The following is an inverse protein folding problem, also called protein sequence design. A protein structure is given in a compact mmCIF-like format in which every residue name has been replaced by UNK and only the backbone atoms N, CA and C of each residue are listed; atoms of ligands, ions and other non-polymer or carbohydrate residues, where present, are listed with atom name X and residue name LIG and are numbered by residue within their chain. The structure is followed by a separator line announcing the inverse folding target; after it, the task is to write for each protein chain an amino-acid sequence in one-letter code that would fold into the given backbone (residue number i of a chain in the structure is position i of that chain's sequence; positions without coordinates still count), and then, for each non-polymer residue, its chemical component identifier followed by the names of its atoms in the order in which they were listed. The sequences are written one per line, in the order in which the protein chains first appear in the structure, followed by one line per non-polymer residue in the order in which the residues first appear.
data_IF_187226444853
#
_entry.id   IF_187226444853
#
_cell.length_a   1.000
_cell.length_b   1.000
_cell.length_c   1.000
_cell.angle_alpha   90.00
_cell.angle_beta   90.00
_cell.angle_gamma   90.00
#
_symmetry.space_group_name_H-M   'P 1'
#
loop_
_entity.id
_entity.type
_entity.pdbx_description
1 polymer ?
#
# COMPACT_ATOMS: atom_id res chain seq x y z
N UNK A 1 -5.78 6.26 -14.22
CA UNK A 1 -5.26 4.77 -13.49
C UNK A 1 -6.63 4.07 -13.52
N UNK A 2 -7.04 2.69 -13.91
CA UNK A 2 -7.97 2.09 -13.76
C UNK A 2 -7.61 0.83 -12.79
N UNK A 3 -8.82 0.35 -12.02
CA UNK A 3 -8.41 -0.58 -10.91
C UNK A 3 -9.63 -1.83 -11.40
N UNK A 4 -9.23 -2.69 -11.41
CA UNK A 4 -9.68 -3.98 -12.53
C UNK A 4 -10.61 -4.46 -11.06
N UNK A 5 -9.84 -4.54 -9.85
CA UNK A 5 -10.64 -4.87 -8.52
C UNK A 5 -10.06 -3.96 -7.57
N UNK A 6 -10.82 -4.28 -6.29
CA UNK A 6 -10.01 -3.63 -5.18
C UNK A 6 -9.13 -4.67 -3.80
N UNK A 7 -9.54 -5.78 -4.64
CA UNK A 7 -9.27 -7.17 -3.85
C UNK A 7 -7.61 -7.28 -4.26
N UNK A 8 -6.46 -7.62 -3.22
CA UNK A 8 -5.60 -8.43 -3.85
C UNK A 8 -5.12 -9.83 -2.88
N UNK A 9 -4.38 -10.56 -3.57
CA UNK A 9 -3.74 -11.67 -2.67
C UNK A 9 -2.65 -11.12 -2.25
N UNK A 10 -2.20 -11.49 -0.82
CA UNK A 10 -1.23 -11.21 0.15
C UNK A 10 0.02 -12.23 0.38
N UNK A 11 -0.57 -13.10 -0.62
CA UNK A 11 0.65 -14.04 0.22
C UNK A 11 -0.38 -15.30 0.77
N UNK A 12 -1.19 -15.38 1.48
CA UNK A 12 -2.18 -16.14 2.00
C UNK A 12 -3.46 -16.02 1.91
N UNK A 13 -4.16 -14.66 1.76
CA UNK A 13 -5.82 -14.79 1.06
C UNK A 13 -5.80 -13.33 0.78
N UNK A 14 -7.82 -13.46 -0.26
CA UNK A 14 -7.52 -12.38 -0.79
C UNK A 14 -8.74 -11.29 -0.04
N UNK A 15 -7.58 -10.27 0.38
CA UNK A 15 -8.13 -9.12 1.28
C UNK A 15 -8.62 -7.92 0.48
N UNK A 16 -9.03 -6.83 0.88
CA UNK A 16 -8.76 -5.67 0.52
C UNK A 16 -7.83 -5.08 0.58
N UNK A 17 -7.71 -3.93 -0.23
CA UNK A 17 -6.51 -3.04 -0.72
C UNK A 17 -6.59 -2.24 1.09
N UNK A 18 -5.35 -1.96 1.34
CA UNK A 18 -5.03 -1.18 2.45
C UNK A 18 -5.38 0.55 1.72
N UNK A 19 -5.74 1.19 2.31
CA UNK A 19 -5.74 2.52 2.04
C UNK A 19 -4.61 3.48 1.85
N UNK A 20 -3.69 3.29 2.00
CA UNK A 20 -2.13 3.39 1.82
C UNK A 20 -1.85 2.45 0.17
N UNK A 21 -2.36 1.50 0.34
CA UNK A 21 -1.79 0.92 -1.40
C UNK A 21 -2.79 1.83 -2.36
N UNK A 22 -4.11 1.77 -2.16
CA UNK A 22 -5.04 2.50 -2.93
C UNK A 22 -4.28 3.92 -3.58
N UNK A 23 -3.90 4.26 -2.13
CA UNK A 23 -3.60 5.93 -2.56
C UNK A 23 -2.58 6.21 -3.62
N UNK A 24 -1.57 4.71 -3.23
CA UNK A 24 -0.26 5.10 -3.69
C UNK A 24 -0.18 4.85 -5.21
N UNK A 25 -1.46 3.52 -5.47
CA UNK A 25 -1.75 3.80 -6.95
C UNK A 25 -2.40 4.85 -7.57
N UNK A 26 -3.78 4.93 -7.33
CA UNK A 26 -4.38 6.27 -7.51
C UNK A 26 -3.98 7.48 -7.72
N UNK A 27 -2.93 8.11 -6.80
CA UNK A 27 -2.21 8.94 -6.60
C UNK A 27 -1.43 8.87 -7.60
N UNK A 28 -1.29 8.67 -8.89
CA UNK A 28 -0.27 8.47 -10.11
C UNK A 28 -1.49 8.89 -11.26
N UNK A 29 -2.39 8.80 -10.96
CA UNK A 29 -3.50 9.24 -12.05
C UNK A 29 -3.46 10.31 -12.62
N UNK A 30 -3.05 11.38 -12.12
CA UNK A 30 -2.90 12.86 -12.73
C UNK A 30 -1.11 13.11 -13.36
N UNK A 31 -1.18 13.83 -14.19
CA UNK A 31 0.23 14.28 -14.61
C UNK A 31 0.82 15.48 -14.63
N UNK A 32 1.59 16.36 -13.54
CA UNK A 32 1.65 17.62 -13.21
C UNK A 32 2.03 18.22 -14.52
N UNK A 33 1.23 19.69 -14.78
CA UNK A 33 1.18 20.83 -16.03
C UNK A 33 1.05 20.05 -17.13
N UNK A 34 0.16 18.96 -17.18
CA UNK A 34 -0.58 18.08 -18.45
C UNK A 34 -1.81 18.16 -18.17
N UNK A 35 -2.25 17.34 -16.90
CA UNK A 35 -3.50 17.48 -16.63
C UNK A 35 -4.74 17.83 -15.58
N UNK A 36 -5.55 18.78 -15.57
CA UNK A 36 -6.40 19.50 -14.59
C UNK A 36 -6.51 18.39 -13.59
N UNK A 37 -6.99 17.53 -13.72
CA UNK A 37 -7.40 16.14 -12.75
C UNK A 37 -7.17 15.09 -13.53
N UNK A 38 -6.57 14.57 -12.42
CA UNK A 38 -6.54 12.74 -12.52
C UNK A 38 -7.73 11.96 -12.16
N UNK A 39 -7.76 10.81 -13.52
CA UNK A 39 -8.98 10.63 -13.25
C UNK A 39 -8.56 9.31 -12.85
N UNK A 40 -9.73 8.59 -11.91
CA UNK A 40 -9.37 7.02 -11.53
C UNK A 40 -10.95 6.42 -11.70
N UNK A 41 -10.72 5.08 -12.09
CA UNK A 41 -12.20 4.09 -12.41
C UNK A 41 -12.03 3.20 -11.93
N UNK A 42 -13.27 2.30 -11.54
CA UNK A 42 -13.27 1.12 -10.68
C UNK A 42 -13.84 0.61 -11.52
N UNK A 43 -13.59 -0.50 -11.86
CA UNK A 43 -14.23 -1.48 -12.46
C UNK A 43 -15.57 -2.72 -11.94
N UNK A 44 -16.22 -2.45 -12.05
CA UNK A 44 -17.40 -3.52 -10.87
C UNK A 44 -18.06 -4.46 -12.32
N UNK A 45 -17.73 -5.69 -12.08
CA UNK A 45 -18.18 -6.33 -13.52
C UNK A 45 -18.93 -7.20 -12.87
N UNK A 46 -18.88 -8.40 -12.00
CA UNK A 46 -19.66 -9.00 -11.78
C UNK A 46 -20.48 -9.04 -10.21
N UNK A 47 -19.46 -8.14 -8.99
CA UNK A 47 -19.63 -8.38 -7.84
C UNK A 47 -19.28 -6.81 -7.48
N UNK A 48 -20.45 -6.22 -7.16
CA UNK A 48 -20.58 -5.10 -6.91
C UNK A 48 -19.39 -4.62 -5.03
N UNK A 49 -18.90 -4.27 -4.59
CA UNK A 49 -18.50 -3.53 -3.72
C UNK A 49 -19.36 -3.41 -2.73
N UNK A 50 -19.31 -3.55 -0.91
CA UNK A 50 -20.12 -2.77 -0.53
C UNK A 50 -19.17 -1.41 -0.34
N UNK A 51 -20.53 -0.50 0.01
CA UNK A 51 -19.82 1.07 0.21
C UNK A 51 -19.24 1.30 1.43
N UNK A 52 -19.38 0.27 2.42
CA UNK A 52 -18.61 0.53 3.84
C UNK A 52 -17.23 0.16 3.28
N UNK A 53 -16.79 -0.90 2.49
CA UNK A 53 -15.21 -1.54 2.09
C UNK A 53 -14.89 -0.36 1.19
N UNK A 54 -15.67 0.37 0.30
CA UNK A 54 -14.93 0.77 -0.40
C UNK A 54 -14.62 2.46 -0.01
N UNK A 55 -15.35 3.04 1.34
CA UNK A 55 -14.98 4.00 2.16
C UNK A 55 -13.96 3.70 2.52
N UNK A 56 -13.66 3.09 2.82
CA UNK A 56 -13.03 2.57 3.89
C UNK A 56 -11.52 2.59 3.06
N UNK A 57 -11.86 1.74 1.89
CA UNK A 57 -10.65 2.05 0.49
C UNK A 57 -10.27 3.00 0.59
N UNK A 58 -11.10 4.07 -0.14
CA UNK A 58 -10.73 5.13 -0.45
C UNK A 58 -10.50 6.35 0.50
N UNK A 59 -11.12 6.63 1.84
CA UNK A 59 -11.02 7.73 2.97
C UNK A 59 -10.57 6.81 3.92
N UNK A 60 -9.80 5.98 4.10
CA UNK A 60 -9.36 5.40 5.41
C UNK A 60 -7.94 6.06 5.56
N UNK A 61 -7.67 5.91 6.82
CA UNK A 61 -6.42 6.42 7.27
C UNK A 61 -5.39 5.21 6.77
N UNK A 62 -4.57 6.28 6.31
CA UNK A 62 -2.83 5.66 5.70
C UNK A 62 -2.33 4.64 7.03
N UNK A 63 -1.48 3.47 6.89
CA UNK A 63 -1.16 2.68 7.26
C UNK A 63 -0.18 3.41 8.26
N UNK A 64 0.38 3.32 9.72
CA UNK A 64 1.47 4.04 10.50
C UNK A 64 2.51 3.40 10.22
N UNK A 65 3.58 4.03 10.37
CA UNK A 65 4.92 3.68 10.16
C UNK A 65 5.15 3.47 11.29
N UNK A 66 5.24 1.84 11.54
CA UNK A 66 5.84 1.23 12.43
C UNK A 66 7.53 0.56 12.07
N UNK A 67 8.54 0.01 13.15
CA UNK A 67 9.26 -0.32 12.97
C UNK A 67 9.60 -1.78 12.51
N UNK A 68 10.55 -2.04 11.53
CA UNK A 68 10.63 -3.28 10.86
C UNK A 68 11.87 -3.62 11.47
N UNK A 69 12.61 -3.26 12.07
CA UNK A 69 13.77 -3.51 12.86
C UNK A 69 14.00 -5.46 13.35
N UNK A 70 14.70 -6.24 12.62
CA UNK A 70 14.77 -7.08 13.02
C UNK A 70 16.52 -7.78 13.18
N UNK A 71 16.86 -7.98 14.65
CA UNK A 71 18.71 -8.61 14.56
C UNK A 71 18.17 -9.70 13.95
N UNK A 72 19.28 -9.76 12.58
CA UNK A 72 19.49 -10.93 12.11
C UNK A 72 21.03 -11.28 12.70
N UNK A 73 21.56 -12.62 12.71
CA UNK A 73 22.84 -13.32 13.28
C UNK A 73 24.32 -12.43 12.56
N UNK A 74 24.12 -12.51 10.60
CA UNK A 74 24.80 -11.46 10.34
C UNK A 74 25.01 -10.36 10.94
N UNK A 75 24.07 -9.06 11.00
CA UNK A 75 24.17 -8.28 11.90
C UNK A 75 24.56 -8.18 12.98
N UNK A 76 24.90 -9.25 14.12
CA UNK A 76 25.16 -9.28 15.32
C UNK A 76 26.88 -9.77 15.34
N UNK A 77 27.07 -10.83 14.10
CA UNK A 77 28.40 -11.02 13.79
C UNK A 77 29.65 -9.50 13.06
N UNK A 78 28.63 -8.83 12.34
CA UNK A 78 29.37 -7.36 11.76
C UNK A 78 29.65 -6.38 12.88
N UNK A 79 29.20 -6.25 14.21
CA UNK A 79 28.56 -5.58 14.91
C UNK A 79 29.78 -6.18 16.16
N UNK A 80 29.67 -7.53 16.17
CA UNK A 80 31.16 -8.36 16.99
C UNK A 80 32.58 -7.95 16.06
N UNK A 81 32.77 -7.66 15.11
CA UNK A 81 33.66 -7.82 14.13
C UNK A 81 34.14 -6.18 13.89
N UNK A 82 33.80 -4.44 14.40
CA UNK A 82 33.30 -3.71 14.67
C UNK A 82 33.79 -3.48 16.40
N UNK A 83 35.31 -3.19 16.73
CA UNK A 83 35.32 -2.68 18.00
C UNK A 83 34.99 -1.29 18.34
N UNK A 84 34.24 -0.37 17.79
CA UNK A 84 33.80 0.65 17.92
C UNK A 84 32.45 1.09 18.48
N UNK A 85 31.83 0.06 18.74
CA UNK A 85 30.63 0.49 19.48
C UNK A 85 30.68 -0.07 21.14
N UNK A 86 31.96 0.57 21.67
CA UNK A 86 32.46 0.63 23.04
C UNK A 86 32.12 1.93 23.70
#
# INVERSE_FOLDING_TARGET
VVFDTVRKFDGKEFRQLLPGEYTQMAGRAGRRGLDKIGTVLLMCRDEIPEESDLKHVITGSATRLESQFRLTYIMIMHLLRVEELK
#
